data_IF_428140586448
#
_entry.id   IF_428140586448
#
_cell.length_a   1.000
_cell.length_b   1.000
_cell.length_c   1.000
_cell.angle_alpha   90.00
_cell.angle_beta   90.00
_cell.angle_gamma   90.00
#
_symmetry.space_group_name_H-M   'P 1'
#
loop_
_entity.id
_entity.type
_entity.pdbx_description
1 polymer ?
#
# COMPACT_ATOMS: atom_id res chain seq x y z
N UNK A 1 -1.00 4.44 -15.23
CA UNK A 1 -1.49 4.62 -16.68
C UNK A 1 -2.55 5.34 -17.12
N UNK A 2 -1.60 6.10 -18.49
CA UNK A 2 -1.47 7.31 -19.07
C UNK A 2 -2.05 7.25 -20.49
N UNK A 3 -3.08 7.50 -21.04
CA UNK A 3 -3.78 7.58 -22.41
C UNK A 3 -2.79 8.86 -22.88
N UNK A 4 -1.79 8.59 -24.08
CA UNK A 4 -1.19 9.57 -24.77
C UNK A 4 -1.84 9.71 -26.05
N UNK A 5 -2.67 9.36 -26.64
CA UNK A 5 -2.91 8.97 -27.85
C UNK A 5 -4.33 7.86 -27.80
N UNK A 6 -5.13 7.73 -28.96
CA UNK A 6 -5.29 6.69 -29.14
C UNK A 6 -5.20 5.37 -29.69
N UNK A 7 -3.44 5.55 -30.01
CA UNK A 7 -2.74 4.27 -30.01
C UNK A 7 -1.44 4.25 -29.02
N UNK A 8 -1.49 4.92 -27.97
CA UNK A 8 -0.13 5.03 -27.06
C UNK A 8 -0.45 5.14 -25.80
N UNK A 9 -0.18 4.53 -24.66
CA UNK A 9 -0.39 4.30 -23.39
C UNK A 9 0.79 4.34 -22.77
N UNK A 10 1.55 5.14 -21.76
CA UNK A 10 2.65 5.15 -21.09
C UNK A 10 1.85 3.93 -19.23
N UNK A 11 2.73 3.38 -19.03
CA UNK A 11 2.20 2.61 -18.23
C UNK A 11 3.78 2.50 -17.02
N UNK A 12 3.29 3.59 -15.83
CA UNK A 12 4.56 3.94 -14.61
C UNK A 12 4.88 2.60 -14.10
N UNK A 13 4.29 1.65 -14.14
CA UNK A 13 4.60 0.39 -13.46
C UNK A 13 3.51 -0.70 -12.97
N UNK A 14 3.41 -1.60 -12.80
CA UNK A 14 2.22 -2.82 -12.75
C UNK A 14 2.11 -3.94 -13.53
N UNK A 15 0.88 -4.73 -12.94
CA UNK A 15 1.05 -6.11 -13.70
C UNK A 15 -0.37 -5.58 -14.78
N UNK A 16 -0.58 -5.09 -16.07
CA UNK A 16 -1.52 -4.93 -16.76
C UNK A 16 -1.89 -5.89 -17.77
N UNK A 17 -3.13 -6.30 -18.53
CA UNK A 17 -3.06 -6.70 -19.91
C UNK A 17 -3.75 -6.24 -20.76
N UNK A 18 -3.33 -6.11 -22.26
CA UNK A 18 -3.87 -5.60 -22.98
C UNK A 18 -4.55 -6.42 -24.13
N UNK A 19 -5.50 -6.02 -24.77
CA UNK A 19 -6.36 -6.87 -26.07
C UNK A 19 -6.88 -5.99 -26.51
N UNK A 20 -5.78 -6.32 -28.01
CA UNK A 20 -6.32 -5.06 -29.11
C UNK A 20 -6.97 -5.75 -30.10
N UNK A 21 -7.77 -4.81 -30.94
CA UNK A 21 -8.85 -5.54 -31.92
C UNK A 21 -8.16 -5.87 -32.64
N UNK A 22 -8.36 -6.84 -33.31
CA UNK A 22 -7.84 -7.23 -34.82
C UNK A 22 -7.80 -6.07 -35.62
N UNK A 23 -6.98 -5.33 -36.43
CA UNK A 23 -6.94 -4.49 -37.13
C UNK A 23 -6.50 -2.64 -36.52
N UNK A 24 -6.13 -2.71 -35.31
CA UNK A 24 -5.66 -2.40 -34.74
C UNK A 24 -3.91 -1.86 -34.39
N UNK A 25 -3.26 -2.35 -35.50
CA UNK A 25 -1.67 -2.72 -34.75
C UNK A 25 -1.40 -1.57 -35.09
N UNK A 26 -0.12 -1.62 -34.15
CA UNK A 26 0.73 -0.02 -33.69
C UNK A 26 0.31 0.51 -32.61
N UNK A 27 -0.80 0.04 -31.52
CA UNK A 27 -1.04 0.22 -30.22
C UNK A 27 0.46 0.12 -29.66
N UNK A 28 0.97 1.08 -28.81
CA UNK A 28 1.93 1.04 -27.85
C UNK A 28 1.65 1.13 -26.32
N UNK A 29 2.80 0.58 -26.03
CA UNK A 29 2.72 0.67 -24.53
C UNK A 29 4.27 0.96 -23.88
N UNK A 30 4.42 1.93 -23.48
CA UNK A 30 5.62 2.33 -22.62
C UNK A 30 6.02 2.48 -21.30
N UNK A 31 6.87 1.59 -20.61
CA UNK A 31 7.08 1.26 -19.60
C UNK A 31 8.56 2.61 -19.42
N UNK A 32 8.88 2.93 -18.22
CA UNK A 32 10.47 3.47 -18.01
C UNK A 32 11.44 2.83 -18.54
N UNK A 33 11.56 1.41 -18.87
CA UNK A 33 12.15 0.32 -19.79
C UNK A 33 11.93 -0.26 -20.40
N UNK A 34 10.75 -0.33 -20.88
CA UNK A 34 10.19 -0.83 -22.13
C UNK A 34 9.33 -0.06 -23.32
N UNK A 35 9.49 -0.67 -24.16
CA UNK A 35 8.46 -0.45 -25.22
C UNK A 35 7.48 -1.54 -25.74
N UNK A 36 6.47 -1.53 -25.49
CA UNK A 36 5.68 -3.07 -26.58
C UNK A 36 4.64 -2.01 -27.59
N UNK A 37 5.07 -2.57 -29.03
CA UNK A 37 4.35 -2.35 -30.24
C UNK A 37 3.39 -3.17 -30.87
N UNK A 38 1.82 -3.27 -30.37
CA UNK A 38 1.17 -4.60 -30.87
C UNK A 38 1.34 -4.79 -32.52
N UNK A 39 1.31 -6.42 -32.52
CA UNK A 39 1.13 -6.37 -34.21
C UNK A 39 -0.01 -7.05 -34.17
N UNK A 40 -0.63 -6.97 -33.58
CA UNK A 40 -2.14 -7.67 -33.58
C UNK A 40 -2.54 -8.78 -32.56
N UNK A 41 -2.85 -8.43 -31.57
CA UNK A 41 -2.71 -9.04 -30.32
C UNK A 41 -3.12 -8.81 -29.15
N UNK A 42 -3.50 -10.10 -28.16
CA UNK A 42 -3.95 -9.81 -26.78
C UNK A 42 -2.25 -10.58 -25.89
N UNK A 43 -1.45 -9.07 -25.12
CA UNK A 43 -0.61 -9.40 -24.45
C UNK A 43 -0.55 -8.65 -22.80
N UNK A 44 0.30 -9.25 -22.22
CA UNK A 44 0.74 -8.60 -20.51
C UNK A 44 1.90 -8.03 -20.51
N UNK A 45 2.02 -6.92 -19.59
CA UNK A 45 2.93 -6.33 -19.13
C UNK A 45 3.47 -6.86 -17.50
N UNK A 46 5.02 -6.75 -17.20
CA UNK A 46 4.84 -6.74 -15.66
C UNK A 46 5.90 -5.95 -15.65
N UNK A 47 5.64 -4.62 -15.01
CA UNK A 47 6.74 -3.79 -14.57
C UNK A 47 6.47 -3.21 -13.40
N UNK A 48 6.46 -3.79 -12.80
CA UNK A 48 6.34 -4.34 -11.28
C UNK A 48 7.99 -3.55 -10.77
N UNK A 49 8.14 -3.11 -9.66
CA UNK A 49 9.31 -1.78 -8.98
C UNK A 49 10.43 -3.32 -8.31
N UNK A 50 9.78 -3.83 -8.30
CA UNK A 50 10.53 -5.58 -8.12
C UNK A 50 11.46 -6.52 -8.72
N UNK A 51 10.84 -6.55 -9.86
CA UNK A 51 10.97 -7.18 -11.27
C UNK A 51 11.63 -6.58 -12.26
N UNK A 52 12.52 -7.31 -13.51
CA UNK A 52 12.40 -6.90 -14.42
C UNK A 52 11.75 -6.73 -14.86
N UNK A 53 11.50 -5.88 -16.38
CA UNK A 53 10.02 -5.73 -17.30
C UNK A 53 10.34 -6.76 -17.95
N UNK A 54 8.98 -7.25 -18.13
CA UNK A 54 8.48 -8.43 -18.78
C UNK A 54 7.54 -8.12 -20.04
N UNK A 55 6.94 -8.62 -20.80
CA UNK A 55 6.21 -9.32 -21.72
C UNK A 55 5.81 -10.50 -21.85
N UNK A 56 4.54 -10.42 -21.64
CA UNK A 56 3.81 -12.32 -21.91
C UNK A 56 2.85 -11.69 -23.08
N UNK A 57 2.91 -12.90 -24.22
CA UNK A 57 2.58 -12.70 -25.29
C UNK A 57 1.08 -13.84 -25.54
N UNK A 58 -0.28 -13.68 -25.21
CA UNK A 58 -0.84 -14.74 -24.95
C UNK A 58 -1.87 -14.92 -26.81
N UNK A 59 -1.92 -14.07 -27.20
CA UNK A 59 -2.40 -14.58 -28.82
C UNK A 59 -1.47 -13.71 -29.90
N UNK A 60 -1.66 -13.76 -30.97
CA UNK A 60 -0.63 -12.72 -32.11
C UNK A 60 0.74 -12.76 -31.42
N UNK A 61 0.70 -11.61 -32.05
CA UNK A 61 3.04 -11.31 -31.80
C UNK A 61 2.40 -9.31 -31.24
N UNK A 62 3.78 -9.22 -30.37
CA UNK A 62 4.44 -7.94 -30.22
C UNK A 62 6.25 -7.75 -30.62
N UNK A 63 6.03 -6.25 -31.03
CA UNK A 63 7.76 -6.40 -30.90
C UNK A 63 7.87 -5.53 -29.28
N UNK A 64 9.05 -5.99 -28.64
CA UNK A 64 9.42 -5.65 -27.54
C UNK A 64 10.73 -5.17 -27.65
N UNK A 65 10.81 -3.81 -26.94
CA UNK A 65 12.48 -2.83 -27.19
C UNK A 65 12.75 -2.53 -25.85
N UNK A 66 14.44 -2.78 -25.56
CA UNK A 66 14.41 -2.10 -24.26
C UNK A 66 14.58 -0.55 -25.14
N UNK A 67 14.32 0.20 -23.85
CA UNK A 67 14.50 1.74 -23.78
C UNK A 67 15.83 1.98 -23.56
N UNK A 68 16.77 1.33 -22.51
CA UNK A 68 18.06 1.89 -21.70
C UNK A 68 18.86 0.78 -22.52
N UNK A 69 20.21 0.79 -21.95
CA UNK A 69 21.06 -0.33 -22.28
C UNK A 69 21.08 -0.15 -23.71
N UNK A 70 21.91 -1.49 -24.37
CA UNK A 70 22.12 -2.33 -25.19
C UNK A 70 20.70 -1.43 -26.13
N UNK A 71 19.74 -1.47 -25.59
CA UNK A 71 17.91 -1.60 -26.38
C UNK A 71 17.68 -2.30 -27.73
N UNK A 72 18.30 -3.50 -26.80
CA UNK A 72 17.94 -4.71 -28.00
C UNK A 72 16.07 -4.55 -28.15
N UNK A 73 15.70 -5.55 -29.53
CA UNK A 73 14.16 -5.86 -29.94
C UNK A 73 14.03 -7.22 -30.69
N UNK A 74 13.36 -7.42 -30.06
CA UNK A 74 12.93 -9.22 -30.70
C UNK A 74 11.01 -9.40 -31.02
N UNK A 75 10.99 -9.80 -32.01
CA UNK A 75 9.52 -10.48 -32.44
C UNK A 75 8.91 -11.58 -31.03
N UNK A 76 8.07 -11.27 -30.10
CA UNK A 76 7.93 -12.68 -29.60
C UNK A 76 6.34 -12.55 -29.73
N UNK A 77 6.53 -13.61 -30.20
CA UNK A 77 4.87 -14.53 -30.34
C UNK A 77 4.07 -15.28 -29.49
N UNK A 78 2.64 -15.60 -29.58
CA UNK A 78 1.64 -16.31 -28.74
C UNK A 78 2.50 -17.54 -28.29
N UNK A 79 2.32 -17.75 -26.89
CA UNK A 79 2.95 -18.61 -26.05
C UNK A 79 4.46 -18.24 -25.52
N UNK A 80 5.03 -17.33 -26.00
CA UNK A 80 6.20 -17.08 -25.23
C UNK A 80 6.03 -15.18 -24.66
N UNK A 81 7.66 -15.28 -23.90
CA UNK A 81 7.59 -14.16 -22.75
C UNK A 81 8.84 -13.97 -23.07
N UNK A 82 9.36 -12.99 -22.90
CA UNK A 82 10.54 -12.08 -22.80
C UNK A 82 10.25 -11.13 -21.45
N UNK A 83 12.22 -10.72 -20.74
CA UNK A 83 12.61 -10.05 -20.15
C UNK A 83 13.34 -9.01 -20.29
N UNK A 84 13.19 -7.69 -19.63
CA UNK A 84 14.44 -6.80 -20.03
C UNK A 84 15.45 -7.03 -19.06
N UNK A 85 16.28 -7.43 -19.06
CA UNK A 85 17.39 -7.40 -18.13
C UNK A 85 18.08 -5.90 -18.21
N UNK A 86 18.92 -5.23 -17.11
CA UNK A 86 19.07 -4.15 -16.73
C UNK A 86 20.28 -3.31 -17.87
N UNK A 87 21.33 -4.39 -18.41
CA UNK A 87 22.19 -4.04 -19.43
C UNK A 87 21.24 -3.65 -20.85
N UNK A 88 19.82 -3.59 -20.77
CA UNK A 88 19.23 -3.40 -21.87
C UNK A 88 18.91 -4.94 -22.77
N UNK A 89 19.30 -5.59 -22.26
CA UNK A 89 18.85 -7.60 -22.94
C UNK A 89 17.67 -7.83 -22.87
N UNK A 90 17.28 -7.90 -23.83
CA UNK A 90 16.18 -8.94 -23.78
C UNK A 90 15.73 -10.57 -24.17
N UNK A 91 15.70 -10.92 -22.91
CA UNK A 91 15.71 -12.59 -22.59
C UNK A 91 14.49 -13.48 -22.70
N UNK A 92 14.53 -14.43 -23.39
CA UNK A 92 13.47 -15.33 -23.44
C UNK A 92 13.05 -16.05 -21.39
N UNK A 93 11.51 -16.09 -21.50
CA UNK A 93 10.90 -16.38 -20.17
C UNK A 93 9.85 -17.41 -20.44
N UNK A 94 9.87 -18.22 -19.51
CA UNK A 94 8.11 -19.25 -19.52
C UNK A 94 7.22 -18.01 -19.68
N UNK A 95 5.96 -18.27 -20.06
CA UNK A 95 4.90 -17.68 -20.07
C UNK A 95 4.43 -17.80 -18.56
N UNK A 96 3.88 -16.92 -18.29
CA UNK A 96 2.68 -17.05 -16.78
C UNK A 96 1.88 -16.38 -17.39
N UNK A 97 0.67 -17.22 -18.18
CA UNK A 97 -0.26 -16.63 -18.37
C UNK A 97 -1.36 -15.97 -16.96
N UNK A 98 -1.32 -16.73 -15.85
CA UNK A 98 -2.00 -16.54 -14.18
C UNK A 98 -2.14 -15.44 -13.87
N UNK A 99 -0.57 -14.63 -14.23
CA UNK A 99 -0.37 -13.30 -14.02
C UNK A 99 -1.41 -12.17 -14.25
N UNK A 100 -1.85 -12.95 -15.65
CA UNK A 100 -2.46 -11.92 -15.97
C UNK A 100 -4.31 -12.06 -16.15
N UNK A 101 -4.93 -11.75 -15.08
CA UNK A 101 -6.22 -11.56 -14.97
C UNK A 101 -7.01 -11.59 -16.40
N UNK A 102 -8.05 -12.66 -16.77
CA UNK A 102 -8.71 -12.25 -18.08
C UNK A 102 -9.75 -11.05 -17.51
N UNK A 103 -10.63 -11.03 -16.52
CA UNK A 103 -11.47 -10.05 -16.38
C UNK A 103 -10.96 -8.78 -14.84
N UNK A 104 -11.43 -7.74 -14.61
CA UNK A 104 -10.61 -7.02 -13.80
C UNK A 104 -11.48 -7.56 -12.51
N UNK A 105 -10.94 -7.72 -11.06
CA UNK A 105 -11.63 -7.64 -10.01
C UNK A 105 -12.83 -6.59 -9.56
N UNK A 106 -13.94 -7.24 -9.25
CA UNK A 106 -15.25 -6.26 -8.97
C UNK A 106 -15.14 -5.15 -7.95
N UNK A 107 -13.95 -5.08 -7.34
CA UNK A 107 -13.39 -4.16 -6.66
C UNK A 107 -11.57 -4.06 -6.07
N UNK A 108 -11.16 -2.99 -6.02
CA UNK A 108 -9.69 -2.42 -5.71
C UNK A 108 -9.46 -4.07 -4.57
N UNK A 109 -7.86 -4.76 -4.70
CA UNK A 109 -7.80 -5.53 -3.86
C UNK A 109 -7.31 -4.96 -2.66
N UNK A 110 -7.46 -5.23 -1.15
CA UNK A 110 -7.36 -4.86 -0.44
C UNK A 110 -6.95 -5.66 0.94
N UNK A 111 -6.02 -5.62 1.73
CA UNK A 111 -6.56 -6.83 3.45
C UNK A 111 -7.18 -5.45 4.16
N UNK A 112 -7.95 -6.40 5.13
CA UNK A 112 -8.69 -6.36 6.40
C UNK A 112 -8.05 -6.55 7.72
N UNK A 113 -7.88 -6.18 8.62
CA UNK A 113 -7.91 -6.57 9.66
C UNK A 113 -8.95 -6.00 10.58
N UNK A 114 -10.12 -6.81 11.19
CA UNK A 114 -11.12 -6.40 11.97
C UNK A 114 -10.67 -6.70 13.39
N UNK A 115 -9.68 -7.38 13.62
CA UNK A 115 -9.36 -7.71 14.98
C UNK A 115 -10.43 -8.68 15.79
N UNK A 116 -11.40 -9.03 15.38
CA UNK A 116 -11.97 -10.47 15.63
C UNK A 116 -11.22 -11.57 16.12
N UNK A 117 -11.11 -12.03 16.99
CA UNK A 117 -10.62 -13.42 17.73
C UNK A 117 -10.85 -14.31 16.86
N UNK A 118 -9.78 -15.09 16.23
CA UNK A 118 -10.02 -16.33 15.34
C UNK A 118 -10.51 -17.53 16.30
N UNK A 119 -11.24 -18.51 15.77
CA UNK A 119 -11.68 -19.94 16.47
C UNK A 119 -10.64 -20.93 17.14
N UNK A 120 -8.95 -20.36 16.45
CA UNK A 120 -7.74 -20.94 17.14
C UNK A 120 -7.00 -20.37 17.97
N UNK A 121 -7.70 -18.55 18.84
CA UNK A 121 -7.08 -17.88 19.32
C UNK A 121 -6.00 -17.00 18.19
N UNK A 122 -5.68 -15.57 18.61
CA UNK A 122 -5.17 -14.89 17.74
C UNK A 122 -6.08 -13.90 16.68
N UNK A 123 -5.71 -13.93 15.92
CA UNK A 123 -6.40 -12.80 14.75
C UNK A 123 -5.52 -12.83 12.88
N UNK A 124 -7.01 -12.71 12.29
CA UNK A 124 -6.70 -12.72 11.07
C UNK A 124 -6.67 -11.50 10.13
N UNK A 125 -6.41 -11.90 8.53
CA UNK A 125 -6.51 -11.07 7.56
C UNK A 125 -7.50 -11.16 6.76
N UNK A 126 -8.41 -10.60 6.63
CA UNK A 126 -9.50 -10.78 5.68
C UNK A 126 -9.14 -9.71 4.03
N UNK A 127 -9.77 -9.82 3.47
CA UNK A 127 -9.90 -9.48 1.86
C UNK A 127 -9.38 -10.14 0.94
N UNK A 128 -9.34 -9.29 -0.33
CA UNK A 128 -8.63 -10.86 -1.48
C UNK A 128 -7.19 -10.59 -1.68
N UNK A 129 -6.43 -9.29 -1.18
CA UNK A 129 -5.21 -9.34 -1.12
C UNK A 129 -4.00 -10.14 0.02
N UNK A 130 -5.38 -10.26 1.46
CA UNK A 130 -4.84 -11.08 2.12
C UNK A 130 -4.69 -12.57 1.76
N UNK A 131 -5.56 -12.87 1.04
CA UNK A 131 -6.13 -14.40 0.26
C UNK A 131 -4.68 -14.81 -0.73
N UNK A 132 -4.81 -13.47 -1.49
CA UNK A 132 -3.42 -13.94 -2.43
C UNK A 132 -2.48 -13.91 -2.22
N UNK A 133 -1.69 -13.22 -1.13
CA UNK A 133 -0.62 -13.02 -0.51
C UNK A 133 -0.17 -13.61 0.32
N UNK A 134 -1.46 -14.71 0.84
CA UNK A 134 -0.69 -15.48 2.20
C UNK A 134 -0.62 -14.82 3.66
N UNK A 135 -1.12 -13.70 3.68
CA UNK A 135 -1.19 -12.59 4.48
C UNK A 135 -1.78 -13.53 5.82
N UNK A 136 -1.13 -13.33 7.10
CA UNK A 136 -1.42 -13.67 8.31
C UNK A 136 -0.82 -12.65 9.80
N UNK A 137 -1.45 -12.92 10.37
CA UNK A 137 -1.00 -12.02 11.78
C UNK A 137 0.09 -13.01 12.92
N UNK A 138 1.07 -12.21 12.87
CA UNK A 138 1.97 -12.98 13.56
C UNK A 138 2.13 -12.19 15.12
N UNK A 139 1.99 -13.31 15.95
CA UNK A 139 2.46 -13.08 17.56
C UNK A 139 3.44 -12.42 17.69
N UNK A 140 4.15 -11.40 18.26
CA UNK A 140 4.90 -10.99 18.68
C UNK A 140 6.10 -11.77 19.38
N UNK A 141 7.00 -12.13 18.53
CA UNK A 141 7.86 -13.64 19.66
C UNK A 141 9.03 -12.57 20.35
N UNK A 142 8.75 -11.59 20.53
CA UNK A 142 9.96 -10.86 21.23
C UNK A 142 9.53 -10.76 22.91
N UNK A 143 8.93 -10.88 23.15
CA UNK A 143 8.24 -10.87 24.47
C UNK A 143 7.99 -10.16 25.50
N UNK A 144 7.32 -9.32 24.20
CA UNK A 144 6.44 -7.62 24.44
C UNK A 144 5.28 -8.15 24.59
N UNK A 145 4.59 -7.26 25.73
CA UNK A 145 3.14 -7.66 25.81
C UNK A 145 1.96 -8.00 24.22
N UNK A 146 1.30 -8.92 23.93
CA UNK A 146 0.49 -8.74 22.94
C UNK A 146 -0.75 -7.27 23.58
N UNK A 147 -1.08 -7.13 22.56
CA UNK A 147 -2.35 -5.94 22.50
C UNK A 147 -3.61 -6.86 23.02
N UNK A 148 -5.01 -6.26 23.67
CA UNK A 148 -5.90 -6.71 24.36
C UNK A 148 -6.81 -6.19 23.73
N UNK A 149 -7.90 -7.68 23.45
CA UNK A 149 -9.03 -7.36 22.82
C UNK A 149 -9.96 -6.29 23.54
N UNK A 150 -11.03 -5.63 23.29
CA UNK A 150 -11.38 -4.92 24.02
C UNK A 150 -13.06 -4.52 22.82
N UNK A 151 -13.77 -3.98 23.34
CA UNK A 151 -15.13 -3.69 23.23
C UNK A 151 -14.84 -2.60 21.91
N UNK A 152 -14.80 -3.04 20.47
CA UNK A 152 -14.54 -2.33 19.38
C UNK A 152 -15.85 -0.65 18.80
N UNK A 153 -15.64 -0.19 17.56
CA UNK A 153 -16.81 0.48 17.12
C UNK A 153 -17.28 -0.59 16.57
N UNK A 154 -16.98 -1.44 15.78
CA UNK A 154 -17.38 -2.79 15.45
C UNK A 154 -16.92 -4.42 15.53
N UNK A 155 -17.35 -4.97 17.04
CA UNK A 155 -17.58 -6.08 17.45
C UNK A 155 -16.02 -5.85 18.36
N UNK A 156 -14.86 -6.31 17.86
CA UNK A 156 -13.78 -6.47 18.96
C UNK A 156 -12.91 -5.08 18.04
N UNK A 157 -11.75 -4.72 19.18
CA UNK A 157 -10.82 -3.87 18.88
C UNK A 157 -9.61 -4.54 19.92
N UNK A 158 -8.13 -3.61 19.57
CA UNK A 158 -7.47 -4.14 20.12
C UNK A 158 -6.81 -3.20 20.60
N UNK A 159 -6.66 -3.42 22.50
CA UNK A 159 -5.99 -2.15 22.88
C UNK A 159 -4.79 -2.20 22.87
N UNK A 160 -3.73 -1.18 22.14
CA UNK A 160 -2.20 -0.71 22.96
C UNK A 160 -2.17 0.04 24.15
N UNK A 161 -1.76 -0.78 25.40
CA UNK A 161 -1.29 -0.04 26.38
C UNK A 161 -0.17 -0.72 27.44
N UNK A 162 0.13 -1.69 27.18
CA UNK A 162 1.22 -2.03 27.97
C UNK A 162 2.65 -1.41 27.47
N UNK A 163 3.46 -1.09 28.03
CA UNK A 163 5.08 -0.73 27.27
C UNK A 163 5.62 -1.77 25.95
N UNK A 164 5.51 -1.32 24.80
CA UNK A 164 5.86 -1.70 24.14
C UNK A 164 4.46 -2.96 23.22
N UNK A 165 3.64 -2.64 23.25
CA UNK A 165 2.51 -3.75 22.56
C UNK A 165 2.30 -3.57 21.58
N UNK A 166 2.71 -4.54 20.85
CA UNK A 166 2.79 -4.75 19.28
C UNK A 166 2.32 -5.69 18.78
N UNK A 167 1.20 -5.47 16.95
CA UNK A 167 0.41 -6.74 16.34
C UNK A 167 1.79 -6.95 14.95
N UNK A 168 2.21 -7.75 14.67
CA UNK A 168 2.98 -8.02 13.58
C UNK A 168 2.23 -8.99 12.93
N UNK A 169 2.75 -8.65 11.14
CA UNK A 169 1.92 -9.18 10.05
C UNK A 169 3.58 -9.67 9.02
N UNK A 170 2.40 -10.75 8.24
CA UNK A 170 3.79 -11.56 7.40
C UNK A 170 3.55 -10.43 5.99
N UNK A 171 2.63 -9.56 6.32
CA UNK A 171 2.79 -8.53 4.80
C UNK A 171 3.86 -7.43 4.73
N UNK A 172 4.78 -7.79 3.77
CA UNK A 172 5.49 -6.04 3.71
C UNK A 172 5.00 -5.08 3.55
N UNK A 173 4.32 -5.07 3.40
CA UNK A 173 3.23 -3.37 3.05
C UNK A 173 3.29 -3.07 1.33
N UNK A 174 3.13 -1.56 0.99
CA UNK A 174 2.75 -1.38 -0.45
C UNK A 174 4.36 -0.91 -0.36
N UNK A 175 5.24 -1.47 -1.56
CA UNK A 175 6.43 -0.39 -2.18
C UNK A 175 6.63 0.19 -2.39
N UNK A 176 7.56 0.97 -3.21
CA UNK A 176 7.74 2.08 -3.35
C UNK A 176 6.57 3.82 -3.20
N UNK A 177 6.52 4.27 -4.28
CA UNK A 177 5.87 5.75 -4.40
C UNK A 177 4.35 5.30 -4.54
N UNK A 178 3.77 4.33 -5.02
CA UNK A 178 2.36 3.64 -5.26
C UNK A 178 1.50 4.47 -4.75
N UNK A 179 0.52 4.49 -5.25
CA UNK A 179 -0.52 5.00 -4.92
C UNK A 179 -1.35 4.20 -3.69
N UNK A 180 -2.03 4.26 -2.66
CA UNK A 180 -2.23 3.13 -1.38
C UNK A 180 -3.22 4.44 -0.88
N UNK A 181 -4.48 3.54 -0.25
CA UNK A 181 -5.23 4.22 0.88
C UNK A 181 -5.41 3.03 2.40
N UNK A 182 -5.49 3.74 3.20
CA UNK A 182 -5.11 3.43 4.43
C UNK A 182 -6.33 3.58 5.43
N UNK A 183 -7.26 3.08 6.00
CA UNK A 183 -8.84 3.58 6.88
C UNK A 183 -8.38 2.51 8.00
N UNK A 184 -8.97 3.46 8.65
CA UNK A 184 -8.97 2.57 10.20
C UNK A 184 -9.84 3.36 11.40
N UNK A 185 -10.53 2.66 12.38
CA UNK A 185 -10.55 3.24 13.06
C UNK A 185 -9.90 3.66 14.10
N UNK A 186 -9.72 4.60 15.33
CA UNK A 186 -9.10 4.54 16.24
C UNK A 186 -9.54 5.57 17.63
N UNK A 187 -9.24 4.82 18.89
CA UNK A 187 -9.53 5.73 20.00
C UNK A 187 -8.39 6.00 21.13
N UNK A 188 -8.05 7.29 21.44
CA UNK A 188 -7.06 7.29 22.67
C UNK A 188 -7.88 8.41 23.54
N UNK A 189 -7.72 7.73 24.97
CA UNK A 189 -8.30 8.01 26.02
C UNK A 189 -8.28 9.05 26.08
N UNK A 190 -7.10 10.17 25.38
CA UNK A 190 -6.94 11.40 26.23
C UNK A 190 -5.77 11.91 25.73
N UNK A 191 -5.67 13.67 26.13
CA UNK A 191 -4.25 13.64 26.02
C UNK A 191 -3.18 13.41 26.77
N UNK A 192 -1.98 12.29 26.50
CA UNK A 192 -0.97 12.05 26.72
C UNK A 192 0.63 12.87 27.17
N UNK A 193 0.46 14.01 26.50
CA UNK A 193 1.52 14.59 25.80
C UNK A 193 2.57 13.40 24.93
N UNK A 194 2.83 12.49 25.18
CA UNK A 194 3.22 11.56 24.44
C UNK A 194 3.08 11.19 22.98
N UNK A 195 4.17 11.31 22.11
CA UNK A 195 3.53 11.08 20.93
C UNK A 195 3.63 9.38 20.47
N UNK A 196 3.35 8.54 19.44
CA UNK A 196 2.97 7.19 19.09
C UNK A 196 2.98 6.55 17.80
N UNK A 197 3.72 5.48 17.16
CA UNK A 197 3.32 5.11 16.18
C UNK A 197 2.18 3.82 16.27
N UNK A 198 0.94 4.45 15.30
CA UNK A 198 -0.05 3.43 14.96
C UNK A 198 0.42 2.04 14.31
N UNK A 199 0.56 2.58 13.06
CA UNK A 199 1.22 1.37 12.30
C UNK A 199 2.43 2.23 11.39
N UNK A 200 2.94 0.93 10.85
CA UNK A 200 3.66 1.37 10.19
C UNK A 200 4.70 0.25 9.47
N UNK A 201 5.42 0.46 8.02
CA UNK A 201 5.97 -1.00 7.33
C UNK A 201 7.00 -0.11 6.44
N UNK A 202 8.22 -1.18 6.14
CA UNK A 202 9.20 -0.51 5.15
C UNK A 202 10.47 -0.71 5.78
N UNK A 203 11.81 0.33 5.27
CA UNK A 203 13.22 -0.01 5.92
C UNK A 203 12.98 1.53 6.86
N UNK A 204 13.37 1.07 8.09
CA UNK A 204 13.46 1.99 9.27
C UNK A 204 14.49 2.80 9.25
N UNK A 205 16.03 2.68 8.25
CA UNK A 205 17.09 2.80 8.75
C UNK A 205 17.89 2.68 7.25
N UNK A 206 18.81 3.44 6.65
CA UNK A 206 19.72 3.51 5.76
C UNK A 206 20.16 4.34 5.21
N UNK A 207 21.21 4.43 3.91
CA UNK A 207 21.30 5.72 3.23
C UNK A 207 20.01 5.91 2.56
N UNK A 208 19.12 5.05 2.41
CA UNK A 208 17.69 5.40 1.97
C UNK A 208 16.70 6.26 3.04
N UNK A 209 16.46 7.51 2.79
CA UNK A 209 16.35 8.60 3.91
C UNK A 209 14.44 8.39 3.77
N UNK A 210 13.80 8.40 2.95
CA UNK A 210 12.42 8.14 3.24
C UNK A 210 11.71 7.12 2.41
N UNK A 211 12.26 6.07 2.97
CA UNK A 211 12.01 4.34 2.84
C UNK A 211 11.11 3.27 3.40
N UNK A 212 10.58 3.83 4.78
CA UNK A 212 9.76 3.74 5.12
C UNK A 212 8.07 4.78 5.31
N UNK A 213 7.09 4.00 5.60
CA UNK A 213 5.81 4.53 5.83
C UNK A 213 5.41 4.32 7.08
N UNK A 214 4.85 5.43 7.30
CA UNK A 214 4.05 5.52 9.34
C UNK A 214 3.01 6.35 9.45
N UNK A 215 1.89 6.04 9.97
CA UNK A 215 0.90 6.58 10.38
C UNK A 215 1.51 6.57 12.52
N UNK A 216 1.46 8.02 12.86
CA UNK A 216 1.93 8.22 14.14
C UNK A 216 1.14 9.61 14.56
N UNK A 217 0.44 9.40 15.51
CA UNK A 217 0.28 10.87 16.24
C UNK A 217 1.03 11.82 17.47
N UNK A 218 0.44 12.78 17.61
CA UNK A 218 1.23 13.99 18.29
C UNK A 218 0.43 14.30 19.78
N UNK A 219 1.19 13.72 20.65
CA UNK A 219 0.62 13.94 22.32
C UNK A 219 0.93 15.62 22.34
N UNK A 220 1.91 15.96 21.98
CA UNK A 220 2.60 17.29 22.58
C UNK A 220 1.42 18.41 20.98
N UNK A 221 0.26 18.63 21.57
CA UNK A 221 -0.53 19.66 21.14
C UNK A 221 -1.81 18.78 21.19
N UNK A 222 -2.80 19.81 19.72
CA UNK A 222 -4.38 18.73 19.83
C UNK A 222 -4.19 17.52 19.51
N UNK A 223 -3.28 16.82 19.37
CA UNK A 223 -3.43 14.98 19.31
C UNK A 223 -3.21 14.71 18.05
N UNK A 224 -2.73 15.51 17.17
CA UNK A 224 -2.98 15.52 15.69
C UNK A 224 -2.70 13.98 14.89
N UNK A 225 -2.83 14.01 14.04
CA UNK A 225 -2.46 12.40 13.13
C UNK A 225 -1.09 13.15 12.44
N UNK A 226 -0.41 12.26 12.15
CA UNK A 226 0.75 12.67 11.46
C UNK A 226 1.09 11.28 10.52
N UNK A 227 1.67 12.07 8.79
CA UNK A 227 1.72 10.53 7.91
C UNK A 227 3.44 11.00 7.79
N UNK A 228 3.76 9.97 8.35
CA UNK A 228 5.48 10.24 7.96
C UNK A 228 6.16 9.27 7.66
N UNK A 229 7.41 9.73 6.54
CA UNK A 229 8.70 8.62 5.81
C UNK A 229 9.75 9.67 6.28
N UNK A 230 10.84 8.99 6.49
CA UNK A 230 12.26 9.59 7.07
C UNK A 230 12.07 10.50 7.80
N UNK A 231 12.36 11.74 8.14
CA UNK A 231 12.34 12.74 8.78
C UNK A 231 11.39 13.40 8.82
N UNK A 232 10.14 13.62 8.05
CA UNK A 232 9.21 14.42 7.11
C UNK A 232 7.78 13.78 7.93
N UNK A 233 6.93 14.66 7.61
CA UNK A 233 5.86 14.46 7.93
C UNK A 233 4.81 15.32 7.82
N UNK A 234 3.34 14.86 7.10
CA UNK A 234 2.38 15.52 6.79
C UNK A 234 1.60 15.42 8.36
N UNK A 235 0.86 16.55 9.22
CA UNK A 235 0.53 17.04 10.01
C UNK A 235 -1.00 17.61 9.98
N UNK A 236 -1.84 16.42 10.37
CA UNK A 236 -3.14 17.16 10.83
C UNK A 236 -3.62 17.74 11.19
N UNK A 237 -4.84 18.55 11.18
CA UNK A 237 -5.50 19.84 11.89
C UNK A 237 -6.40 19.21 13.05
N UNK A 238 -7.28 18.02 12.39
CA UNK A 238 -8.36 17.64 13.70
C UNK A 238 -7.72 16.78 14.50
N UNK A 239 -8.04 16.87 15.50
CA UNK A 239 -7.86 15.98 16.99
C UNK A 239 -8.61 14.66 17.31
N UNK A 240 -7.39 13.80 17.64
CA UNK A 240 -8.10 12.23 17.88
C UNK A 240 -7.73 11.62 19.24
N UNK A 241 -7.40 12.53 20.23
CA UNK A 241 -7.12 12.35 21.36
C UNK A 241 -8.08 13.13 22.60
N UNK A 242 -9.82 12.48 22.16
CA UNK A 242 -10.43 13.33 22.94
C UNK A 242 -11.21 12.13 24.31
N UNK A 243 -10.92 11.07 23.37
CA UNK A 243 -11.62 9.66 23.63
C UNK A 243 -12.78 9.11 23.20
N UNK A 244 -13.23 9.63 22.23
CA UNK A 244 -14.03 9.50 21.27
C UNK A 244 -13.43 8.10 20.11
N UNK A 245 -14.10 7.54 19.63
CA UNK A 245 -13.54 6.69 18.47
C UNK A 245 -14.32 7.46 17.14
N UNK A 246 -12.52 7.66 16.34
CA UNK A 246 -12.67 8.48 15.25
C UNK A 246 -12.16 7.75 14.32
N UNK A 247 -12.46 8.07 12.77
CA UNK A 247 -12.63 6.91 11.91
C UNK A 247 -11.63 8.11 11.10
N UNK A 248 -10.33 7.30 10.30
CA UNK A 248 -8.84 8.03 9.62
C UNK A 248 -9.29 7.39 8.15
N UNK A 249 -9.21 8.03 7.41
CA UNK A 249 -8.82 7.53 5.81
C UNK A 249 -7.42 8.46 4.97
N UNK A 250 -6.27 7.99 5.26
CA UNK A 250 -5.10 8.36 4.39
C UNK A 250 -5.17 7.96 2.66
N UNK A 251 -5.56 8.56 2.05
CA UNK A 251 -5.57 8.66 0.37
C UNK A 251 -4.37 8.84 0.18
N UNK A 252 -3.16 8.48 -0.57
CA UNK A 252 -1.94 8.69 -1.09
C UNK A 252 -2.20 8.47 -2.90
N UNK A 253 -2.46 9.31 -3.51
CA UNK A 253 -3.35 9.48 -4.71
C UNK A 253 -1.30 9.17 -5.69
N UNK A 254 -1.25 10.49 -6.24
CA UNK A 254 0.45 10.53 -7.02
C UNK A 254 1.41 10.75 -6.15
N UNK A 255 2.61 10.82 -7.10
CA UNK A 255 4.21 11.09 -6.64
C UNK A 255 4.09 11.71 -7.60
N UNK A 256 5.28 12.88 -7.28
CA UNK A 256 5.91 13.76 -8.06
C UNK A 256 7.32 13.67 -7.20
N UNK A 257 8.45 13.51 -8.13
CA UNK A 257 9.78 13.90 -7.44
C UNK A 257 9.99 15.53 -6.42
N UNK A 258 9.29 16.72 -7.21
CA UNK A 258 9.64 17.74 -6.52
C UNK A 258 8.80 17.96 -5.28
N UNK A 259 7.57 17.07 -5.11
CA UNK A 259 6.94 17.33 -4.00
C UNK A 259 6.25 16.26 -2.96
N UNK A 260 5.81 16.47 -1.95
CA UNK A 260 5.25 15.52 -1.10
C UNK A 260 4.31 14.99 -2.12
N UNK A 261 4.24 13.37 -2.08
CA UNK A 261 2.92 12.61 -2.65
C UNK A 261 1.78 13.11 -2.24
N UNK A 262 0.75 13.45 -3.09
CA UNK A 262 -0.50 14.13 -2.95
C UNK A 262 -1.51 13.25 -1.99
N UNK A 263 -1.44 13.54 -1.19
CA UNK A 263 -2.11 13.10 0.19
C UNK A 263 -3.60 13.77 0.63
N UNK A 264 -4.86 12.92 0.57
CA UNK A 264 -5.64 13.29 1.10
C UNK A 264 -6.01 12.38 2.43
N UNK A 265 -5.92 13.39 3.72
CA UNK A 265 -6.71 13.09 4.74
C UNK A 265 -8.34 12.85 5.13
N UNK A 266 -9.16 12.04 5.53
CA UNK A 266 -10.48 11.87 5.98
C UNK A 266 -10.18 11.81 7.40
N UNK A 267 -10.82 12.80 8.46
CA UNK A 267 -11.50 12.28 10.18
C UNK A 267 -12.95 12.54 9.89
N UNK A 268 -13.69 11.59 10.16
CA UNK A 268 -14.69 11.20 10.46
C UNK A 268 -16.05 11.57 9.43
N UNK A 269 -15.02 11.10 8.11
CA UNK A 269 -15.38 11.47 6.91
C UNK A 269 -15.49 12.46 6.15
N UNK A 270 -14.87 13.47 6.54
CA UNK A 270 -14.24 14.79 6.57
C UNK A 270 -13.47 14.89 5.94
N UNK A 271 -12.95 15.86 4.79
CA UNK A 271 -11.58 16.31 4.71
C UNK A 271 -10.59 16.95 5.71
N UNK A 272 -9.62 16.72 5.83
CA UNK A 272 -8.80 17.68 7.09
C UNK A 272 -7.69 18.18 6.31
N UNK A 273 -7.14 19.15 7.08
CA UNK A 273 -6.04 20.22 6.48
C UNK A 273 -4.52 19.41 6.67
N UNK A 274 -3.76 19.18 6.06
CA UNK A 274 -2.65 18.70 6.20
C UNK A 274 -1.30 19.53 6.26
N UNK A 275 -0.64 19.54 7.00
CA UNK A 275 0.51 20.77 6.98
C UNK A 275 1.99 20.29 7.20
N UNK A 276 2.76 19.93 6.00
CA UNK A 276 4.19 19.55 5.76
C UNK A 276 4.70 20.14 7.17
N UNK A 277 5.82 19.03 7.48
CA UNK A 277 6.80 19.57 8.82
C UNK A 277 8.34 19.24 8.55
N UNK A 278 9.03 19.27 9.16
CA UNK A 278 10.48 18.69 9.80
C UNK A 278 10.64 19.04 11.41
N UNK A 279 11.84 18.16 11.68
CA UNK A 279 11.96 18.82 13.06
C UNK A 279 12.74 19.75 13.49
N UNK A 280 12.40 20.54 13.94
CA UNK A 280 13.18 21.69 14.02
C UNK A 280 14.71 21.58 14.26
N UNK A 281 15.42 20.40 15.10
CA UNK A 281 16.58 20.32 15.02
C UNK A 281 17.25 20.06 14.49
N UNK A 282 16.31 19.46 12.99
CA UNK A 282 17.89 19.08 12.02
C UNK A 282 17.69 19.95 10.92
N UNK A 283 18.38 21.38 11.39
CA UNK A 283 18.28 21.82 10.05
C UNK A 283 19.08 21.54 9.15
N UNK A 284 18.74 21.32 8.20
CA UNK A 284 19.37 20.80 6.97
C UNK A 284 19.10 19.12 6.24
N UNK A 285 18.69 18.24 7.34
CA UNK A 285 19.15 16.91 6.99
C UNK A 285 17.53 15.77 6.16
N UNK A 286 16.81 16.71 6.60
CA UNK A 286 15.92 16.29 6.04
C UNK A 286 16.19 15.89 4.33
N UNK A 287 15.68 14.31 4.27
CA UNK A 287 16.05 13.79 2.80
C UNK A 287 15.40 15.18 1.95
N UNK A 288 15.58 15.25 0.55
CA UNK A 288 14.97 15.59 -0.35
C UNK A 288 14.00 14.53 -0.90
N UNK A 289 12.90 15.50 -1.16
CA UNK A 289 11.53 14.99 -1.45
C UNK A 289 11.59 13.77 -2.48
N UNK A 290 12.52 13.73 -3.82
CA UNK A 290 12.60 13.57 -4.87
C UNK A 290 12.85 11.65 -3.87
N UNK A 291 13.10 11.33 -3.42
CA UNK A 291 13.76 10.17 -2.11
C UNK A 291 12.61 9.65 -1.94
N UNK A 292 11.17 9.84 -1.71
CA UNK A 292 10.01 9.14 -1.10
C UNK A 292 10.10 7.49 -2.25
N UNK A 293 9.99 6.87 -1.11
CA UNK A 293 10.36 5.24 -2.08
C UNK A 293 10.33 4.10 -0.95
N UNK A 294 8.96 4.14 -0.63
CA UNK A 294 8.93 2.49 0.68
C UNK A 294 9.43 1.14 -0.25
N UNK A 295 10.59 0.79 0.99
CA UNK A 295 11.01 -0.23 0.29
C UNK A 295 10.94 -1.62 1.62
N UNK A 296 10.43 -2.17 0.94
CA UNK A 296 9.58 -3.62 1.27
C UNK A 296 10.44 -4.96 1.67
N UNK A 297 11.65 -5.04 0.39
CA UNK A 297 12.39 -5.94 0.16
C UNK A 297 13.84 -6.18 0.67
N UNK A 298 14.29 -5.01 1.25
CA UNK A 298 15.57 -4.90 2.00
C UNK A 298 15.40 -5.95 3.17
N UNK A 299 17.06 -6.68 3.64
CA UNK A 299 16.30 -7.49 4.75
C UNK A 299 16.33 -7.01 6.22
N UNK A 300 16.53 -5.68 5.99
CA UNK A 300 16.37 -5.12 7.72
C UNK A 300 14.97 -4.08 7.14
N UNK A 301 13.78 -4.20 5.99
CA UNK A 301 12.60 -3.89 6.19
C UNK A 301 12.02 -4.67 6.98
N UNK A 302 11.03 -3.99 7.56
CA UNK A 302 10.04 -4.39 8.77
C UNK A 302 8.84 -4.03 8.04
N UNK A 303 7.63 -5.66 7.80
CA UNK A 303 6.62 -5.67 7.76
C UNK A 303 5.63 -5.16 8.06
N UNK A 304 4.64 -4.59 7.80
CA UNK A 304 3.37 -4.00 8.52
C UNK A 304 3.08 -4.42 9.85
N UNK A 305 3.05 -3.56 10.63
CA UNK A 305 2.93 -3.35 12.00
C UNK A 305 2.42 -2.53 12.68
N UNK A 306 1.67 -2.73 14.33
CA UNK A 306 0.70 -2.02 14.93
C UNK A 306 1.09 -1.76 15.91
N UNK A 307 0.88 -0.69 17.03
CA UNK A 307 1.65 -0.18 17.77
C UNK A 307 3.15 0.50 18.27
N UNK A 308 3.80 -0.03 17.20
CA UNK A 308 5.41 0.41 17.20
C UNK A 308 5.76 -0.19 15.97
N UNK A 309 6.82 0.70 15.36
CA UNK A 309 7.54 0.35 14.44
C UNK A 309 9.34 1.09 14.44
N UNK A 310 9.75 0.05 14.20
CA UNK A 310 11.59 0.25 13.96
C UNK A 310 11.99 0.50 15.79
N UNK A 311 12.73 1.17 16.15
CA UNK A 311 13.31 1.53 17.34
C UNK A 311 12.44 1.24 18.17
N UNK A 312 12.93 0.33 18.92
CA UNK A 312 11.60 -0.32 20.07
C UNK A 312 11.52 0.77 21.48
N UNK A 313 12.23 2.00 21.52
CA UNK A 313 11.67 2.79 22.43
C UNK A 313 10.35 2.98 23.16
N UNK A 314 9.89 2.71 24.44
CA UNK A 314 8.51 2.48 25.08
C UNK A 314 8.09 4.10 24.96
N UNK A 315 8.80 5.47 24.50
CA UNK A 315 8.63 6.57 24.52
C UNK A 315 7.43 6.78 22.98
N UNK A 316 7.98 5.77 22.11
CA UNK A 316 7.39 6.08 20.72
C UNK A 316 6.10 4.82 20.53
N UNK A 317 5.71 4.39 21.35
CA UNK A 317 4.55 3.32 21.26
C UNK A 317 2.98 4.18 21.34
N UNK A 318 2.27 3.41 20.85
CA UNK A 318 1.25 3.68 20.39
C UNK A 318 0.22 3.52 21.67
N UNK A 319 -0.54 4.08 22.54
CA UNK A 319 -1.36 3.70 23.56
C UNK A 319 -2.28 4.27 22.96
N UNK A 320 -3.49 3.08 22.86
CA UNK A 320 -4.50 3.57 22.31
C UNK A 320 -5.37 2.19 21.93
N UNK A 321 -6.47 2.36 21.04
CA UNK A 321 -7.33 1.31 20.39
C UNK A 321 -7.15 1.60 19.09
N UNK A 322 -7.38 0.01 18.64
CA UNK A 322 -7.87 0.33 16.72
C UNK A 322 -8.73 -0.36 16.53
N UNK A 323 -9.30 -0.12 15.70
CA UNK A 323 -10.62 -1.42 15.01
C UNK A 323 -10.43 -1.24 13.28
N UNK A 324 -11.20 -2.07 12.84
CA UNK A 324 -11.26 -1.74 11.02
C UNK A 324 -10.10 -1.54 10.24
N UNK A 325 -8.70 -1.99 10.55
CA UNK A 325 -7.84 -1.68 9.41
C UNK A 325 -8.18 -2.22 8.31
N UNK A 326 -8.18 -1.40 7.00
CA UNK A 326 -8.11 -1.29 5.94
C UNK A 326 -6.90 -0.96 4.96
N UNK A 327 -6.51 -1.62 4.23
CA UNK A 327 -5.04 -1.14 3.35
C UNK A 327 -5.46 -1.65 1.75
N UNK A 328 -5.55 -0.73 1.26
CA UNK A 328 -5.51 -0.97 -0.77
C UNK A 328 -4.51 -0.36 -1.24
N UNK A 329 -3.70 -0.71 -2.25
CA UNK A 329 -3.21 -0.62 -3.08
C UNK A 329 -4.01 0.27 -4.19
N UNK A 330 -4.60 1.00 -3.68
CA UNK A 330 -5.36 2.38 -4.47
C UNK A 330 -5.72 3.34 -3.71
N UNK A 331 -6.61 4.62 -4.65
CA UNK A 331 -7.24 5.37 -4.08
C UNK A 331 -8.94 5.43 -4.19
N UNK A 332 -8.79 5.37 -2.84
CA UNK A 332 -10.77 6.20 -2.83
C UNK A 332 -10.95 7.20 -2.91
N UNK A 333 -12.45 7.53 -3.28
CA UNK A 333 -13.00 8.66 -3.03
C UNK A 333 -14.12 9.02 -1.88
N UNK A 334 -14.81 10.06 -1.39
CA UNK A 334 -15.10 10.61 -0.11
C UNK A 334 -16.26 9.52 -0.07
N UNK A 335 -16.85 9.31 -1.33
CA UNK A 335 -18.19 8.04 -1.02
C UNK A 335 -17.59 7.12 -0.91
N UNK A 336 -16.96 6.26 -1.02
CA UNK A 336 -15.99 5.33 -0.79
C UNK A 336 -15.58 5.20 0.43
N UNK A 337 -14.80 6.17 0.95
CA UNK A 337 -14.33 6.43 2.51
C UNK A 337 -15.32 6.24 3.41
N UNK A 338 -16.60 6.74 3.17
CA UNK A 338 -17.82 7.26 3.60
C UNK A 338 -18.40 5.81 3.94
N UNK A 339 -18.35 5.08 3.49
CA UNK A 339 -18.83 3.60 3.16
C UNK A 339 -18.16 2.68 3.97
N UNK A 340 -16.53 2.78 3.92
CA UNK A 340 -15.93 2.38 5.06
C UNK A 340 -16.31 3.17 6.58
N UNK A 341 -16.59 4.18 7.13
CA UNK A 341 -16.96 5.33 8.05
C UNK A 341 -18.41 3.98 8.39
N UNK A 342 -19.35 4.19 7.33
CA UNK A 342 -20.17 3.45 7.67
C UNK A 342 -20.55 2.17 8.11
N UNK A 343 -19.29 1.27 7.71
CA UNK A 343 -18.64 -0.12 7.89
C UNK A 343 -19.77 -0.93 6.86
N UNK A 344 -20.22 -0.31 5.36
CA UNK A 344 -20.74 -0.83 4.62
C UNK A 344 -19.28 -1.05 3.36
N UNK A 345 -18.72 -1.95 3.88
CA UNK A 345 -17.72 -2.62 3.45
C UNK A 345 -18.07 -2.72 1.51
N UNK A 346 -18.98 -3.83 1.56
CA UNK A 346 -19.60 -3.85 -0.20
C UNK A 346 -19.63 -2.61 -0.78
N UNK A 347 -19.66 -1.82 -0.10
CA UNK A 347 -19.98 -0.24 -0.82
C UNK A 347 -18.97 0.35 -1.17
N UNK A 348 -17.75 -0.19 -0.38
CA UNK A 348 -16.21 0.13 -0.57
C UNK A 348 -15.70 0.55 -1.48
N UNK A 349 -16.52 0.04 -2.33
CA UNK A 349 -15.19 -0.46 -3.66
C UNK A 349 -13.96 -1.33 -4.17
N UNK A 350 -13.80 -1.97 -2.70
CA UNK A 350 -12.84 -2.65 -2.17
C UNK A 350 -13.22 -4.39 -2.60
N UNK A 351 -12.06 -5.18 -2.66
CA UNK A 351 -12.42 -6.75 -2.81
C UNK A 351 -12.23 -6.96 -1.53
N UNK A 352 -13.61 -7.00 -0.44
CA UNK A 352 -13.21 -7.39 0.88
C UNK A 352 -14.15 -9.05 1.62
N UNK A 353 -15.18 -9.38 0.06
CA UNK A 353 -16.07 -10.04 0.69
C UNK A 353 -15.29 -11.41 0.53
N UNK A 354 -15.07 -12.56 0.67
CA UNK A 354 -16.16 -13.16 1.78
C UNK A 354 -15.57 -13.89 2.95
N UNK A 355 -15.91 -13.20 4.31
CA UNK A 355 -15.56 -14.57 5.91
C UNK A 355 -16.50 -14.06 6.45
N UNK A 356 -17.96 -14.10 6.21
CA UNK A 356 -18.72 -14.04 7.08
C UNK A 356 -18.83 -15.93 7.30
N UNK A 357 -19.06 -16.43 8.38
CA UNK A 357 -19.27 -17.58 8.41
C UNK A 357 -20.30 -17.87 7.52
N UNK A 358 -19.92 -19.57 7.19
CA UNK A 358 -21.32 -20.08 6.06
C UNK A 358 -22.34 -20.10 6.69
N UNK A 359 -23.77 -19.29 6.01
CA UNK A 359 -25.25 -19.28 6.47
C UNK A 359 -25.09 -21.20 6.47
N UNK A 360 -25.50 -20.98 7.96
CA UNK A 360 -26.22 -22.41 7.77
C UNK A 360 -27.38 -22.85 7.47
N UNK A 361 -26.89 -24.12 6.78
CA UNK A 361 -28.24 -24.77 5.82
C UNK A 361 -28.61 -25.59 7.27
#
# INVERSE_FOLDING_TARGET
>A
LTLRSLAHIDLGGGVTKFQVAKGSEGFRVTTPDLEVVDLGTAFGIDDTLDGLPEVHVMDGKVRATARRGRRESAVIRAGNAGAIGAAGTLRPIPQDRMRFPSKLPAGLPAVRFSFEPAEGGGYEAGGSLARSAGIHVLSADDGDPAPVAVDGRFGSALEFGKRKSRLVTSWPGISGALPRTIAFWIRIDGPSGKSGNILGWGLPSGEERMSQFNLTYSGKGRGALRICSGKRWLQSSGRIDDGDWHHIAVVLDHYSPESWPSVKLYLDGKADTLTPRIPEEVNGAAAPLDTFNTIVHHPLSIPLTFGSFGNKSSLNSFHGCLDEVVISPGILDETQVRALLEGRLHDSGLALDDSGPPAAE
#
